data_IF_268449258502
#
_entry.id   IF_268449258502
#
_cell.length_a   1.000
_cell.length_b   1.000
_cell.length_c   1.000
_cell.angle_alpha   90.00
_cell.angle_beta   90.00
_cell.angle_gamma   90.00
#
_symmetry.space_group_name_H-M   'P 1'
#
loop_
_entity.id
_entity.type
_entity.pdbx_description
1 polymer ?
#
# COMPACT_ATOMS: atom_id res chain seq x y z
N UNK A 1 -5.43 -8.93 26.71
CA UNK A 1 -4.65 -9.75 27.26
C UNK A 1 -3.35 -9.16 27.41
N UNK A 2 -2.94 -8.12 26.74
CA UNK A 2 -1.62 -6.78 27.37
C UNK A 2 -2.04 -6.09 28.73
N UNK A 3 -1.40 -6.60 29.81
CA UNK A 3 -1.86 -5.89 30.97
C UNK A 3 -1.22 -4.13 31.33
N UNK A 4 -0.45 -4.25 30.56
CA UNK A 4 0.62 -2.60 30.09
C UNK A 4 0.68 -2.58 28.19
N UNK A 5 0.73 -1.19 28.32
CA UNK A 5 0.82 -0.36 26.95
C UNK A 5 2.19 -1.22 26.10
N UNK A 6 3.31 -0.89 26.80
CA UNK A 6 4.46 -2.09 26.74
C UNK A 6 4.54 -3.12 25.82
N UNK A 7 3.08 -3.88 26.42
CA UNK A 7 3.02 -5.26 26.17
C UNK A 7 2.79 -5.67 24.60
N UNK A 8 1.45 -4.64 25.03
CA UNK A 8 0.64 -4.54 23.53
C UNK A 8 1.35 -3.57 22.38
N UNK A 9 2.18 -2.91 22.60
CA UNK A 9 3.05 -2.29 21.59
C UNK A 9 3.72 -3.69 20.94
N UNK A 10 4.71 -4.55 21.95
CA UNK A 10 5.18 -5.56 21.55
C UNK A 10 4.73 -6.70 20.99
N UNK A 11 3.13 -7.31 21.36
CA UNK A 11 2.66 -7.94 20.50
C UNK A 11 2.42 -7.77 19.08
N UNK A 12 1.79 -6.29 19.01
CA UNK A 12 1.65 -5.57 17.90
C UNK A 12 2.80 -5.70 16.90
N UNK A 13 4.19 -5.49 17.49
CA UNK A 13 5.47 -5.38 16.81
C UNK A 13 5.18 -7.29 15.81
N UNK A 14 5.18 -7.95 16.92
CA UNK A 14 5.28 -9.25 16.78
C UNK A 14 4.04 -10.04 15.79
N UNK A 15 2.93 -9.32 15.42
CA UNK A 15 1.54 -9.99 14.52
C UNK A 15 2.02 -8.70 13.62
N UNK A 16 2.54 -7.54 13.66
CA UNK A 16 3.10 -7.22 12.25
C UNK A 16 4.44 -7.67 11.48
N UNK A 17 5.55 -8.48 12.28
CA UNK A 17 6.18 -8.99 11.60
C UNK A 17 5.31 -10.24 11.07
N UNK A 18 4.79 -10.94 11.52
CA UNK A 18 3.85 -12.39 10.70
C UNK A 18 3.42 -12.01 9.73
N UNK A 19 2.41 -10.50 9.90
CA UNK A 19 1.78 -9.97 8.65
C UNK A 19 3.04 -10.00 7.63
N UNK A 20 3.83 -8.97 7.58
CA UNK A 20 5.06 -8.89 6.70
C UNK A 20 5.50 -10.07 5.87
N UNK A 21 5.72 -11.52 6.82
CA UNK A 21 6.04 -12.35 5.96
C UNK A 21 4.84 -12.92 5.30
N UNK A 22 3.90 -13.15 6.05
CA UNK A 22 2.53 -13.72 5.13
C UNK A 22 2.59 -13.03 3.35
N UNK A 23 2.39 -11.55 3.71
CA UNK A 23 2.29 -10.93 2.87
C UNK A 23 3.50 -10.86 1.76
N UNK A 24 5.01 -11.25 1.89
CA UNK A 24 5.68 -11.13 1.14
C UNK A 24 6.21 -12.46 0.62
N UNK A 25 5.42 -13.57 1.09
CA UNK A 25 5.36 -15.09 0.99
C UNK A 25 4.30 -15.40 0.05
N UNK A 26 3.11 -14.96 -0.05
CA UNK A 26 1.72 -15.08 -1.03
C UNK A 26 1.50 -14.83 -2.20
N UNK A 27 2.94 -13.26 -2.07
CA UNK A 27 2.85 -12.93 -3.58
C UNK A 27 4.22 -13.72 -4.45
N UNK A 28 4.81 -14.52 -3.82
CA UNK A 28 6.33 -15.14 -4.21
C UNK A 28 5.55 -16.55 -4.84
N UNK A 29 4.61 -17.00 -3.63
CA UNK A 29 4.10 -18.66 -3.83
C UNK A 29 3.23 -18.28 -5.19
N UNK A 30 2.49 -17.36 -5.24
CA UNK A 30 2.23 -17.59 -6.57
C UNK A 30 2.70 -17.34 -7.68
N UNK A 31 3.41 -16.23 -7.82
CA UNK A 31 4.47 -16.43 -8.87
C UNK A 31 5.57 -18.07 -8.73
N UNK A 32 5.57 -18.81 -8.47
CA UNK A 32 5.81 -20.20 -8.11
C UNK A 32 5.08 -20.91 -8.80
N UNK A 33 3.65 -21.23 -8.36
CA UNK A 33 3.22 -22.33 -7.93
C UNK A 33 1.85 -22.01 -9.74
N UNK A 34 1.64 -20.68 -9.63
CA UNK A 34 1.07 -20.82 -10.75
C UNK A 34 1.43 -20.18 -12.72
N UNK A 35 1.20 -21.02 -13.16
CA UNK A 35 1.63 -21.24 -14.82
C UNK A 35 1.29 -19.65 -15.11
N UNK A 36 2.72 -18.71 -15.85
CA UNK A 36 2.65 -17.63 -16.26
C UNK A 36 1.31 -17.01 -17.21
N UNK A 37 0.39 -17.95 -17.57
CA UNK A 37 -0.31 -17.24 -18.28
C UNK A 37 -1.60 -17.23 -17.81
N UNK A 38 -1.55 -17.76 -16.22
CA UNK A 38 -2.61 -17.58 -15.16
C UNK A 38 -1.85 -16.72 -14.06
N UNK A 39 -1.25 -15.93 -13.92
CA UNK A 39 -0.44 -15.56 -12.96
C UNK A 39 -1.29 -14.25 -12.84
N UNK A 40 -1.36 -13.70 -13.60
CA UNK A 40 -2.27 -12.33 -13.48
C UNK A 40 -3.90 -12.45 -12.49
N UNK A 41 -4.34 -13.77 -13.16
CA UNK A 41 -5.89 -14.38 -12.45
C UNK A 41 -5.63 -14.25 -10.88
N UNK A 42 -4.67 -15.17 -10.70
CA UNK A 42 -3.87 -15.48 -9.24
C UNK A 42 -3.40 -14.37 -8.57
N UNK A 43 -2.98 -13.14 -8.92
CA UNK A 43 -2.99 -11.95 -8.55
C UNK A 43 -4.27 -11.13 -8.33
N UNK A 44 -5.04 -11.16 -9.43
CA UNK A 44 -6.11 -10.59 -8.82
C UNK A 44 -7.00 -11.02 -7.46
N UNK A 45 -6.60 -12.05 -7.84
CA UNK A 45 -7.64 -13.15 -6.39
C UNK A 45 -6.75 -12.50 -5.02
N UNK A 46 -5.64 -12.83 -5.02
CA UNK A 46 -4.61 -12.24 -3.58
C UNK A 46 -5.36 -10.89 -3.85
N UNK A 47 -5.26 -9.75 -4.64
CA UNK A 47 -6.18 -8.45 -4.51
C UNK A 47 -7.57 -8.29 -4.04
N UNK A 48 -8.55 -9.67 -4.45
CA UNK A 48 -9.64 -9.53 -4.02
C UNK A 48 -9.82 -9.77 -2.64
N UNK A 49 -9.31 -10.85 -2.04
CA UNK A 49 -9.07 -11.24 -0.86
C UNK A 49 -8.32 -10.17 -0.07
N UNK A 50 -7.25 -9.76 -0.62
CA UNK A 50 -6.80 -8.31 0.76
C UNK A 50 -7.65 -7.24 0.68
N UNK A 51 -8.55 -6.82 -0.38
CA UNK A 51 -9.45 -5.98 -0.09
C UNK A 51 -10.80 -6.50 0.37
N UNK A 52 -11.50 -7.47 0.45
CA UNK A 52 -12.36 -8.30 1.31
C UNK A 52 -11.91 -8.01 2.72
N UNK A 53 -10.64 -8.26 3.10
CA UNK A 53 -10.43 -8.04 4.33
C UNK A 53 -10.54 -6.50 4.68
N UNK A 54 -9.75 -5.65 3.90
CA UNK A 54 -9.78 -4.52 4.37
C UNK A 54 -10.98 -3.76 4.37
N UNK A 55 -12.11 -4.23 3.75
CA UNK A 55 -13.31 -3.73 3.14
C UNK A 55 -14.15 -4.27 4.73
N UNK A 56 -14.02 -5.31 4.98
CA UNK A 56 -14.92 -6.07 6.55
C UNK A 56 -14.01 -5.64 7.68
N UNK A 57 -12.94 -4.98 7.74
CA UNK A 57 -12.49 -4.65 9.06
C UNK A 57 -12.81 -3.92 9.68
N UNK A 58 -12.96 -2.11 9.35
CA UNK A 58 -13.98 -1.37 10.39
C UNK A 58 -15.25 -2.09 10.56
N UNK A 59 -15.96 -2.32 9.33
CA UNK A 59 -17.61 -2.79 9.79
C UNK A 59 -17.62 -4.47 10.94
N UNK A 60 -16.69 -5.52 11.09
CA UNK A 60 -16.75 -6.19 12.18
C UNK A 60 -16.13 -5.31 12.79
N UNK A 61 -14.99 -4.75 13.39
CA UNK A 61 -14.26 -4.29 14.41
C UNK A 61 -15.22 -3.11 15.04
N UNK A 62 -16.04 -2.51 14.50
CA UNK A 62 -17.63 -1.36 15.20
C UNK A 62 -18.18 -1.99 15.16
N UNK A 63 -18.50 -3.57 14.87
CA UNK A 63 -19.67 -4.50 15.71
C UNK A 63 -18.79 -5.26 17.05
N UNK A 64 -17.61 -5.69 16.79
CA UNK A 64 -16.84 -6.21 18.19
C UNK A 64 -16.49 -5.73 19.07
N UNK A 65 -16.56 -4.19 18.92
CA UNK A 65 -16.26 -2.82 19.85
C UNK A 65 -17.34 -3.03 20.28
N UNK A 66 -18.31 -2.23 19.95
CA UNK A 66 -20.18 -2.61 20.46
C UNK A 66 -20.24 -3.68 21.38
N UNK A 67 -19.99 -5.32 20.77
CA UNK A 67 -20.50 -6.23 22.06
C UNK A 67 -19.67 -6.18 22.73
N UNK A 68 -18.42 -6.61 22.68
CA UNK A 68 -17.54 -7.07 23.80
C UNK A 68 -16.07 -6.00 23.72
N UNK A 69 -16.15 -4.57 23.40
CA UNK A 69 -14.91 -3.89 23.43
C UNK A 69 -13.91 -3.95 22.53
N UNK A 70 -12.83 -3.12 22.71
CA UNK A 70 -11.44 -3.42 22.13
C UNK A 70 -10.76 -4.44 22.17
N UNK A 71 -11.12 -5.30 23.13
CA UNK A 71 -10.09 -6.49 23.11
C UNK A 71 -10.47 -7.58 21.93
N UNK A 72 -12.02 -7.52 22.20
CA UNK A 72 -12.51 -8.82 21.05
C UNK A 72 -11.89 -8.51 19.81
N UNK A 73 -11.36 -7.19 18.74
CA UNK A 73 -10.77 -7.14 17.73
C UNK A 73 -9.09 -8.48 17.56
N UNK A 74 -9.03 -8.52 19.10
CA UNK A 74 -7.59 -8.93 19.11
C UNK A 74 -8.14 -10.85 19.31
N UNK A 75 -9.16 -11.19 20.32
CA UNK A 75 -9.37 -12.62 20.04
C UNK A 75 -10.14 -12.95 18.87
N UNK A 76 -10.40 -12.74 18.00
CA UNK A 76 -10.94 -13.12 16.60
C UNK A 76 -9.63 -13.23 15.76
N UNK A 77 -8.56 -12.33 15.93
CA UNK A 77 -7.50 -12.78 14.76
C UNK A 77 -6.58 -14.39 15.19
N UNK A 78 -7.20 -14.54 16.49
CA UNK A 78 -6.80 -16.13 16.99
C UNK A 78 -7.14 -17.37 16.50
N UNK A 79 -8.65 -17.47 16.37
CA UNK A 79 -9.00 -18.52 15.47
C UNK A 79 -8.50 -18.35 14.02
N UNK A 80 -8.98 -17.10 13.44
CA UNK A 80 -7.97 -16.59 12.16
C UNK A 80 -6.79 -17.03 11.89
N UNK A 81 -6.21 -16.33 12.69
CA UNK A 81 -4.40 -17.38 12.41
C UNK A 81 -4.27 -19.05 12.48
N UNK A 82 -5.16 -19.32 13.65
CA UNK A 82 -4.83 -21.23 13.58
C UNK A 82 -5.57 -21.78 12.30
N UNK A 83 -6.73 -20.91 11.75
CA UNK A 83 -7.23 -21.40 10.35
C UNK A 83 -6.44 -21.47 9.45
N UNK A 84 -5.75 -19.96 9.32
CA UNK A 84 -4.26 -19.53 8.28
C UNK A 84 -3.35 -20.74 8.58
N UNK A 85 -3.04 -20.92 9.43
CA UNK A 85 -1.65 -21.94 9.64
C UNK A 85 -2.23 -23.60 9.38
N UNK A 86 -3.30 -23.83 9.48
CA UNK A 86 -3.90 -25.38 9.34
C UNK A 86 -3.90 -25.47 7.61
N UNK A 87 -4.15 -24.35 7.02
CA UNK A 87 -4.69 -24.46 5.70
C UNK A 87 -3.19 -24.22 4.97
N UNK A 88 -2.27 -23.50 5.62
CA UNK A 88 -0.76 -23.40 4.70
C UNK A 88 -0.35 -24.98 5.32
N UNK A 89 -0.21 -25.38 6.28
CA UNK A 89 0.20 -26.95 6.58
C UNK A 89 0.09 -27.71 5.74
N UNK A 90 -1.93 -27.72 5.26
CA UNK A 90 -2.34 -28.55 4.59
C UNK A 90 -1.76 -28.60 2.98
N UNK A 91 -1.89 -27.48 2.32
CA UNK A 91 -1.83 -27.32 1.26
C UNK A 91 -0.59 -26.51 0.55
N UNK A 92 0.47 -26.10 1.56
CA UNK A 92 1.46 -25.68 0.83
C UNK A 92 2.45 -26.67 0.49
N UNK A 93 3.19 -26.47 -0.33
CA UNK A 93 3.98 -27.43 -0.79
C UNK A 93 5.15 -28.03 0.03
N UNK A 94 5.76 -28.81 0.33
CA UNK A 94 6.71 -29.46 1.20
C UNK A 94 7.91 -28.91 0.30
N UNK A 95 9.03 -28.04 1.15
CA UNK A 95 9.87 -27.30 0.72
C UNK A 95 10.95 -28.54 -0.09
N UNK A 96 11.21 -28.34 -1.10
CA UNK A 96 11.87 -29.26 -2.05
C UNK A 96 13.11 -28.57 -1.70
N UNK A 97 14.05 -29.05 -0.94
CA UNK A 97 15.32 -28.75 -0.33
C UNK A 97 16.29 -28.77 -1.34
N UNK A 98 16.09 -27.90 -1.77
CA UNK A 98 17.34 -27.56 -3.38
C UNK A 98 18.11 -27.34 -2.43
N UNK A 99 19.50 -27.89 -2.10
CA UNK A 99 21.09 -27.69 -1.73
C UNK A 99 20.83 -26.54 -0.56
N UNK A 100 21.81 -27.39 0.68
CA UNK A 100 21.74 -26.68 1.57
C UNK A 100 22.25 -25.08 1.28
N UNK A 101 20.89 -24.19 1.88
CA UNK A 101 20.91 -22.75 1.71
C UNK A 101 22.15 -22.86 2.75
N UNK A 102 23.72 -22.15 2.26
CA UNK A 102 25.00 -22.04 2.45
C UNK A 102 24.03 -20.74 4.24
N UNK A 103 25.17 -21.91 5.00
CA UNK A 103 24.76 -21.03 6.44
C UNK A 103 25.46 -19.82 6.51
N UNK A 104 26.04 -19.44 5.50
CA UNK A 104 26.74 -17.65 5.51
C UNK A 104 25.79 -16.90 4.75
N UNK A 105 24.43 -17.52 4.30
CA UNK A 105 24.13 -16.12 3.72
C UNK A 105 22.38 -15.09 4.32
N UNK A 106 22.72 -14.95 5.57
CA UNK A 106 22.00 -13.50 6.46
C UNK A 106 23.04 -13.12 6.33
N UNK A 107 22.61 -11.36 6.05
CA UNK A 107 23.26 -10.02 6.53
C UNK A 107 22.21 -9.34 8.11
N UNK A 108 22.84 -10.07 8.82
CA UNK A 108 22.44 -9.45 10.04
C UNK A 108 22.31 -8.00 10.45
N UNK A 109 23.47 -7.58 9.60
CA UNK A 109 23.78 -5.88 9.87
C UNK A 109 23.19 -5.46 9.12
N UNK A 110 22.94 -5.61 7.47
CA UNK A 110 22.45 -5.06 6.74
C UNK A 110 20.56 -5.06 6.90
N UNK A 111 20.49 -6.12 7.35
CA UNK A 111 18.60 -6.32 8.14
C UNK A 111 18.41 -5.31 8.94
N UNK A 112 19.20 -5.17 10.35
CA UNK A 112 19.28 -4.52 11.14
C UNK A 112 19.10 -2.89 10.66
N UNK A 113 19.80 -2.49 9.77
CA UNK A 113 20.28 -0.99 9.24
C UNK A 113 18.98 -1.02 8.85
N UNK A 114 18.65 -1.78 7.97
CA UNK A 114 17.15 -1.37 6.97
C UNK A 114 15.92 -1.37 7.95
N UNK A 115 15.81 -2.03 8.81
CA UNK A 115 14.78 -1.97 9.79
C UNK A 115 15.33 -1.10 10.76
N UNK A 116 15.83 -0.43 11.19
CA UNK A 116 15.98 0.99 12.00
C UNK A 116 15.97 1.95 10.75
N UNK A 117 16.27 2.31 9.65
CA UNK A 117 16.20 3.07 8.98
C UNK A 117 14.48 3.27 8.57
N UNK A 118 13.90 2.03 8.34
CA UNK A 118 12.27 1.80 8.00
C UNK A 118 11.40 2.62 9.10
N UNK A 119 12.10 2.08 10.66
CA UNK A 119 11.54 2.51 11.76
C UNK A 119 12.00 3.82 11.96
N UNK A 120 13.11 4.52 11.77
CA UNK A 120 13.58 6.19 11.83
C UNK A 120 11.91 6.74 10.96
N UNK A 121 11.66 6.32 9.59
CA UNK A 121 11.05 7.10 8.80
C UNK A 121 9.52 6.51 9.11
N UNK A 122 9.22 5.97 9.55
CA UNK A 122 7.73 5.57 9.59
C UNK A 122 7.64 6.31 11.03
N UNK A 123 8.09 6.39 11.88
CA UNK A 123 8.13 7.33 13.50
C UNK A 123 8.23 8.67 13.02
N UNK A 124 9.08 9.01 12.30
CA UNK A 124 9.02 10.70 11.36
C UNK A 124 7.55 11.13 10.79
N UNK A 125 7.57 9.86 10.19
CA UNK A 125 5.86 10.17 9.60
C UNK A 125 5.17 10.45 10.34
N UNK A 126 4.79 9.47 11.34
CA UNK A 126 3.97 9.18 12.19
C UNK A 126 4.00 10.08 13.46
N UNK A 127 4.73 10.34 14.08
CA UNK A 127 4.76 11.05 14.90
C UNK A 127 4.13 12.78 14.77
N UNK A 128 3.99 13.62 15.70
CA UNK A 128 3.43 14.91 15.48
C UNK A 128 2.36 15.01 15.25
N UNK A 129 1.45 13.99 14.39
CA UNK A 129 -0.17 14.24 13.69
C UNK A 129 -0.04 15.27 12.86
N UNK A 130 0.72 15.21 11.86
CA UNK A 130 0.55 16.26 10.67
C UNK A 130 1.39 17.48 10.83
N UNK A 131 2.05 17.72 12.44
CA UNK A 131 2.74 18.85 12.59
C UNK A 131 4.48 18.40 12.39
N UNK A 132 5.02 18.92 11.40
CA UNK A 132 6.58 18.70 11.41
C UNK A 132 7.28 19.45 12.50
N UNK A 133 7.81 19.04 13.37
CA UNK A 133 8.69 19.34 14.06
C UNK A 133 10.46 18.87 13.76
N UNK A 134 10.85 19.61 15.23
CA UNK A 134 11.95 19.38 15.22
C UNK A 134 12.74 18.02 14.83
N UNK A 135 12.08 16.69 16.30
CA UNK A 135 11.98 15.61 16.26
C UNK A 135 11.61 15.12 14.88
N UNK A 136 10.93 14.85 14.22
CA UNK A 136 10.01 14.28 12.71
C UNK A 136 11.45 15.35 11.74
N UNK A 137 12.00 16.11 11.60
CA UNK A 137 13.37 16.42 10.80
C UNK A 137 14.50 15.98 11.50
N UNK A 138 14.99 15.36 12.61
CA UNK A 138 16.21 14.20 13.11
C UNK A 138 15.85 12.70 12.58
N UNK A 139 14.45 12.45 12.78
CA UNK A 139 13.98 11.20 12.51
C UNK A 139 14.12 10.90 10.73
N UNK A 140 13.82 11.88 10.02
CA UNK A 140 14.61 11.94 8.81
C UNK A 140 15.70 11.75 8.35
N UNK A 141 16.64 12.38 9.35
CA UNK A 141 18.01 12.74 8.84
C UNK A 141 18.48 11.52 9.35
N UNK A 142 17.95 10.99 10.03
CA UNK A 142 18.56 9.33 10.79
C UNK A 142 18.06 8.12 9.56
N UNK A 143 17.24 8.37 9.24
CA UNK A 143 16.28 7.26 8.17
C UNK A 143 17.25 7.62 6.94
N UNK A 144 17.46 9.35 6.44
CA UNK A 144 18.62 9.13 5.43
C UNK A 144 19.92 8.63 5.83
N UNK A 145 20.64 9.22 6.89
CA UNK A 145 22.12 8.54 7.51
C UNK A 145 22.19 6.89 7.38
N UNK A 146 20.30 6.50 7.66
CA UNK A 146 20.82 4.84 7.71
C UNK A 146 20.32 4.06 6.50
N UNK A 147 19.96 4.64 5.64
CA UNK A 147 19.55 4.48 4.36
C UNK A 147 21.07 4.51 3.41
N UNK A 148 21.86 5.67 3.60
CA UNK A 148 23.29 5.25 3.01
C UNK A 148 24.43 4.83 3.73
N UNK A 149 24.24 4.39 4.94
CA UNK A 149 24.85 3.35 5.78
C UNK A 149 24.52 1.88 5.05
N UNK A 150 22.90 1.95 4.65
CA UNK A 150 22.69 0.44 4.33
C UNK A 150 23.20 0.24 2.97
N UNK A 151 22.99 1.00 2.34
CA UNK A 151 23.59 1.03 0.84
C UNK A 151 25.11 0.40 0.71
N UNK A 152 25.59 1.53 1.83
CA UNK A 152 27.39 1.26 2.00
C UNK A 152 27.86 0.01 2.21
N UNK A 153 27.49 -0.77 3.40
CA UNK A 153 27.12 -2.25 3.84
C UNK A 153 27.16 -3.38 2.56
N UNK A 154 25.94 -2.97 2.10
CA UNK A 154 25.47 -3.59 1.08
C UNK A 154 25.93 -3.94 -0.19
N UNK A 155 26.96 -2.75 -0.64
CA UNK A 155 27.72 -2.78 -1.83
C UNK A 155 29.29 -3.54 -1.31
N UNK A 156 29.42 -4.04 -0.37
CA UNK A 156 30.66 -4.67 0.30
C UNK A 156 30.28 -6.11 1.14
N UNK A 157 28.71 -5.85 1.04
CA UNK A 157 28.33 -7.49 1.78
C UNK A 157 29.36 -8.25 0.70
N UNK A 158 29.55 -9.12 1.24
CA UNK A 158 29.88 -11.01 0.50
C UNK A 158 28.44 -11.43 0.23
N UNK A 159 27.22 -11.71 0.77
CA UNK A 159 25.70 -11.87 0.58
C UNK A 159 24.76 -10.73 0.66
N UNK A 160 24.63 -9.83 -0.03
CA UNK A 160 24.01 -8.59 0.25
C UNK A 160 22.53 -9.16 0.58
N UNK A 161 21.62 -8.54 1.51
CA UNK A 161 20.25 -8.77 1.16
C UNK A 161 19.27 -7.94 -0.19
N UNK A 162 20.32 -7.06 -0.25
CA UNK A 162 19.80 -6.40 -1.84
C UNK A 162 20.69 -5.86 -2.71
N UNK A 163 21.03 -6.78 -3.61
CA UNK A 163 21.92 -5.96 -4.26
C UNK A 163 21.23 -4.98 -5.25
N UNK A 164 22.62 -3.96 -5.13
CA UNK A 164 22.57 -2.16 -5.58
C UNK A 164 21.86 -2.10 -6.52
N UNK A 165 23.07 -3.22 -8.07
CA UNK A 165 22.78 -3.16 -8.98
C UNK A 165 21.42 -3.57 -9.49
N UNK A 166 20.68 -4.28 -8.82
CA UNK A 166 19.24 -4.45 -9.61
C UNK A 166 18.41 -3.19 -9.61
N UNK A 167 18.87 -1.94 -9.01
CA UNK A 167 18.19 -0.87 -8.92
C UNK A 167 18.86 -0.17 -10.56
N UNK A 168 19.68 -0.60 -11.47
CA UNK A 168 19.79 -0.01 -12.57
C UNK A 168 18.87 -0.72 -13.34
N UNK A 169 17.76 -1.32 -13.23
CA UNK A 169 16.90 -1.74 -13.73
C UNK A 169 15.48 -0.92 -13.72
N UNK A 170 15.74 -0.02 -14.97
CA UNK A 170 14.66 0.78 -15.11
C UNK A 170 12.84 0.28 -14.69
N UNK A 171 12.94 -0.74 -15.09
CA UNK A 171 11.34 -1.19 -15.16
C UNK A 171 11.30 -1.76 -13.68
N UNK A 172 12.55 -2.62 -13.03
CA UNK A 172 11.95 -2.47 -11.31
C UNK A 172 11.33 -1.02 -11.06
N UNK A 173 12.58 -0.49 -10.97
CA UNK A 173 12.65 1.19 -10.40
C UNK A 173 11.20 1.74 -10.52
N UNK A 174 10.72 1.75 -11.95
CA UNK A 174 9.80 2.52 -12.40
C UNK A 174 8.42 1.96 -11.64
N UNK A 175 8.69 0.22 -11.22
CA UNK A 175 7.49 -0.43 -11.01
C UNK A 175 7.53 -0.30 -9.40
N UNK A 176 8.91 0.09 -8.85
CA UNK A 176 8.66 0.17 -7.30
C UNK A 176 8.14 1.53 -7.36
N UNK A 177 8.40 2.77 -7.70
CA UNK A 177 8.10 3.83 -7.50
C UNK A 177 6.76 4.16 -7.93
N UNK A 178 5.99 3.67 -8.89
CA UNK A 178 4.90 3.67 -8.98
C UNK A 178 3.94 2.90 -7.89
N UNK A 179 4.15 1.91 -7.82
CA UNK A 179 3.92 1.37 -6.18
C UNK A 179 3.74 2.23 -5.20
N UNK A 180 4.88 2.88 -4.67
CA UNK A 180 4.75 3.97 -3.61
C UNK A 180 4.12 5.09 -4.11
N UNK A 181 3.66 6.14 -4.93
CA UNK A 181 3.47 7.19 -5.59
C UNK A 181 1.50 6.72 -5.38
N UNK A 182 1.50 5.60 -5.94
CA UNK A 182 -0.23 5.10 -6.44
C UNK A 182 -0.45 4.62 -5.05
N UNK A 183 0.13 3.94 -3.83
CA UNK A 183 -0.24 3.83 -2.76
C UNK A 183 -0.09 5.48 -1.82
N UNK A 184 0.28 6.03 -2.08
CA UNK A 184 0.28 7.49 -1.27
C UNK A 184 -0.53 8.23 -1.93
N UNK A 185 -1.21 7.73 -3.02
CA UNK A 185 -2.69 8.36 -3.89
C UNK A 185 -3.35 7.93 -2.91
N UNK A 186 -3.90 6.49 -2.64
CA UNK A 186 -4.64 5.49 -1.89
C UNK A 186 -5.04 6.29 -0.56
N UNK A 187 -3.96 6.53 0.16
CA UNK A 187 -3.93 6.94 1.22
C UNK A 187 -4.89 8.40 1.52
N UNK A 188 -4.81 9.09 0.48
CA UNK A 188 -5.72 10.30 0.13
C UNK A 188 -6.97 10.23 0.71
N UNK A 189 -7.31 9.16 -0.52
CA UNK A 189 -9.10 8.91 -0.40
C UNK A 189 -9.58 8.24 1.11
N UNK A 190 -8.24 7.80 1.81
CA UNK A 190 -8.78 7.18 3.36
C UNK A 190 -8.59 8.26 4.63
N UNK A 191 -7.90 8.89 4.27
CA UNK A 191 -7.31 10.16 5.20
C UNK A 191 -8.38 11.32 4.99
N UNK A 192 -8.28 11.85 3.63
CA UNK A 192 -9.33 13.26 3.41
C UNK A 192 -10.71 12.93 3.23
N UNK A 193 -11.34 11.73 2.58
CA UNK A 193 -12.31 10.95 2.27
C UNK A 193 -13.57 11.44 3.21
N UNK A 194 -12.95 10.78 4.66
CA UNK A 194 -14.15 11.16 5.21
C UNK A 194 -14.04 12.30 6.04
N UNK A 195 -13.43 13.52 6.09
CA UNK A 195 -13.24 15.19 6.22
C UNK A 195 -14.06 15.74 5.11
N UNK A 196 -13.83 15.60 4.07
CA UNK A 196 -15.05 16.20 3.28
C UNK A 196 -16.40 15.72 3.03
N UNK A 197 -16.24 14.49 3.55
CA UNK A 197 -17.57 13.79 3.50
C UNK A 197 -18.72 14.42 4.91
N UNK A 198 -17.76 14.34 5.95
CA UNK A 198 -18.34 14.41 6.97
C UNK A 198 -18.89 16.30 7.01
N UNK A 199 -17.77 16.75 6.88
CA UNK A 199 -17.71 18.78 7.25
C UNK A 199 -18.33 19.19 5.65
N UNK A 200 -17.36 18.40 5.07
CA UNK A 200 -18.11 19.02 2.96
C UNK A 200 -19.69 19.06 2.89
N UNK A 201 -19.85 17.44 3.15
CA UNK A 201 -21.19 17.42 2.19
C UNK A 201 -21.88 17.07 3.80
N UNK A 202 -21.83 17.32 5.23
CA UNK A 202 -22.65 17.11 6.00
C UNK A 202 -23.23 15.78 6.55
N UNK A 203 -22.28 14.71 5.87
CA UNK A 203 -23.42 13.48 6.35
C UNK A 203 -22.69 13.35 8.07
N UNK A 204 -23.70 12.26 8.16
CA UNK A 204 -23.25 11.66 9.54
C UNK A 204 -22.14 10.44 9.77
N UNK A 205 -22.05 10.04 10.43
CA UNK A 205 -20.68 8.99 10.83
C UNK A 205 -20.95 7.37 10.40
N UNK A 206 -22.08 7.12 10.01
CA UNK A 206 -22.75 5.63 9.87
C UNK A 206 -22.61 5.83 8.19
N UNK A 207 -23.29 6.93 7.69
CA UNK A 207 -23.01 7.31 6.07
C UNK A 207 -21.76 7.12 5.44
N UNK A 208 -20.58 8.14 6.11
CA UNK A 208 -19.41 7.98 6.08
C UNK A 208 -18.58 7.02 6.06
N UNK A 209 -18.52 5.99 6.92
CA UNK A 209 -18.62 4.66 6.99
C UNK A 209 -18.55 3.76 5.58
N UNK A 210 -20.30 3.75 5.37
CA UNK A 210 -20.28 3.21 4.46
C UNK A 210 -19.74 3.81 3.02
N UNK A 211 -20.07 4.79 2.93
CA UNK A 211 -19.03 5.62 1.35
C UNK A 211 -17.85 5.39 1.42
N UNK A 212 -17.16 5.38 2.83
CA UNK A 212 -15.55 5.09 2.78
C UNK A 212 -15.52 3.41 2.02
N UNK A 213 -16.31 2.39 2.32
CA UNK A 213 -16.37 1.15 2.15
C UNK A 213 -16.58 0.76 0.74
N UNK A 214 -16.86 2.16 -0.22
CA UNK A 214 -17.02 1.32 -1.50
C UNK A 214 -15.78 1.04 -2.28
N UNK A 215 -14.76 1.96 -1.77
CA UNK A 215 -13.43 1.82 -2.33
C UNK A 215 -12.83 0.13 -2.15
N UNK A 216 -12.50 -0.10 -1.01
CA UNK A 216 -12.42 -1.85 -1.25
C UNK A 216 -13.31 -2.54 -1.59
N UNK A 217 -14.47 -2.30 -1.54
CA UNK A 217 -15.11 -3.37 -2.51
C UNK A 217 -14.97 -3.24 -4.03
N UNK A 218 -14.99 -1.87 -4.12
CA UNK A 218 -14.73 -2.25 -5.70
C UNK A 218 -13.42 -2.72 -5.93
N UNK A 219 -12.46 -2.47 -5.15
CA UNK A 219 -11.28 -3.34 -5.54
C UNK A 219 -11.52 -4.75 -5.01
N UNK A 220 -12.28 -5.37 -4.26
CA UNK A 220 -12.58 -6.79 -4.16
C UNK A 220 -13.28 -7.22 -5.10
N UNK A 221 -14.38 -6.29 -5.86
CA UNK A 221 -14.85 -6.54 -7.39
C UNK A 221 -14.00 -6.38 -8.33
N UNK A 222 -13.19 -5.53 -8.77
CA UNK A 222 -12.26 -5.60 -9.52
C UNK A 222 -10.89 -6.66 -10.14
N UNK A 223 -10.24 -6.69 -8.85
CA UNK A 223 -9.29 -7.93 -8.85
C UNK A 223 -9.79 -9.21 -9.83
N UNK A 224 -9.97 -9.70 -10.11
CA UNK A 224 -10.23 -11.02 -11.07
C UNK A 224 -10.73 -10.35 -12.24
N UNK A 225 -11.45 -9.51 -12.27
CA UNK A 225 -11.60 -8.90 -13.90
C UNK A 225 -10.31 -8.01 -13.94
N UNK A 226 -9.18 -7.60 -13.26
CA UNK A 226 -8.21 -7.29 -13.05
C UNK A 226 -7.31 -7.96 -13.96
N UNK A 227 -6.97 -9.18 -13.00
CA UNK A 227 -6.18 -10.48 -13.20
C UNK A 227 -6.68 -10.58 -14.99
N UNK A 228 -7.55 -11.21 -15.03
CA UNK A 228 -7.58 -11.95 -16.22
C UNK A 228 -7.73 -10.73 -17.52
N UNK A 229 -7.72 -9.11 -17.36
CA UNK A 229 -7.74 -8.49 -18.42
C UNK A 229 -6.35 -8.46 -18.44
N UNK A 230 -5.41 -8.37 -17.32
CA UNK A 230 -3.75 -8.65 -17.09
C UNK A 230 -3.26 -10.14 -17.92
N UNK A 231 -3.61 -11.13 -17.52
CA UNK A 231 -3.80 -12.05 -18.69
C UNK A 231 -3.95 -11.88 -20.29
N UNK A 232 -5.08 -11.28 -20.43
CA UNK A 232 -5.20 -11.50 -22.31
C UNK A 232 -4.73 -10.05 -22.68
N UNK A 233 -4.46 -8.87 -22.13
CA UNK A 233 -4.24 -7.65 -22.64
C UNK A 233 -2.61 -7.31 -22.18
N UNK A 234 -1.65 -8.04 -22.04
CA UNK A 234 -0.96 -7.93 -21.20
C UNK A 234 -0.66 -6.88 -19.97
N UNK A 235 0.25 -7.35 -19.20
CA UNK A 235 0.55 -6.12 -18.13
C UNK A 235 0.82 -4.68 -17.78
N UNK A 236 1.57 -4.48 -18.92
CA UNK A 236 2.18 -3.16 -19.31
C UNK A 236 0.75 -2.40 -19.73
N UNK A 237 0.26 -2.61 -20.52
CA UNK A 237 -1.10 -1.96 -20.78
C UNK A 237 -2.21 -1.80 -20.08
N UNK A 238 -2.45 -3.08 -18.93
CA UNK A 238 -3.14 -2.71 -18.15
C UNK A 238 -2.50 -1.75 -17.24
N UNK A 239 -1.55 -1.55 -16.69
CA UNK A 239 -0.48 -1.04 -15.46
C UNK A 239 -0.92 0.77 -16.04
N UNK A 240 -0.84 1.14 -17.51
CA UNK A 240 -0.71 2.21 -17.58
C UNK A 240 -2.68 2.62 -17.72
N UNK A 241 -3.28 2.02 -18.58
CA UNK A 241 -4.94 2.01 -17.89
C UNK A 241 -5.38 2.30 -16.76
N UNK A 242 -4.58 1.58 -15.60
CA UNK A 242 -5.09 1.54 -14.61
C UNK A 242 -4.73 2.82 -13.76
N UNK A 243 -3.32 3.45 -14.15
CA UNK A 243 -2.75 4.51 -14.31
C UNK A 243 -3.51 6.01 -14.43
N UNK A 244 -4.17 5.94 -15.88
CA UNK A 244 -4.87 6.77 -16.91
C UNK A 244 -6.14 6.86 -15.65
N UNK A 245 -6.59 5.88 -15.47
CA UNK A 245 -7.95 6.02 -15.02
C UNK A 245 -8.39 6.41 -13.47
N UNK A 246 -6.99 6.50 -12.60
CA UNK A 246 -6.71 6.82 -11.44
C UNK A 246 -6.52 8.63 -11.41
N UNK A 247 -5.76 8.76 -12.38
CA UNK A 247 -5.34 10.08 -12.98
C UNK A 247 -6.75 10.64 -13.06
N UNK A 248 -8.05 10.51 -14.32
CA UNK A 248 -8.44 10.75 -14.73
C UNK A 248 -9.64 11.02 -12.99
N UNK A 249 -9.96 10.13 -12.23
CA UNK A 249 -10.47 10.06 -11.26
C UNK A 249 -9.97 11.13 -10.00
N UNK A 250 -8.85 11.14 -10.05
CA UNK A 250 -8.47 12.25 -9.09
C UNK A 250 -8.59 13.24 -9.47
N UNK A 251 -8.38 13.69 -10.61
CA UNK A 251 -8.65 14.96 -11.79
C UNK A 251 -9.97 15.49 -11.45
N UNK A 252 -10.66 14.78 -11.64
CA UNK A 252 -12.50 14.70 -11.87
C UNK A 252 -12.62 15.09 -10.14
N UNK A 253 -12.14 14.59 -9.25
CA UNK A 253 -12.21 15.27 -7.94
C UNK A 253 -11.98 15.96 -7.62
N UNK A 254 -10.40 16.58 -8.07
CA UNK A 254 -10.31 17.97 -7.71
C UNK A 254 -10.46 18.87 -8.67
N UNK A 255 -11.63 19.01 -9.81
CA UNK A 255 -12.34 19.80 -10.87
C UNK A 255 -13.89 19.55 -10.21
N UNK A 256 -14.58 18.90 -9.52
CA UNK A 256 -16.22 18.74 -9.68
C UNK A 256 -16.44 19.93 -8.09
N UNK A 257 -17.40 20.46 -8.54
CA UNK A 257 -18.05 21.58 -7.62
C UNK A 257 -18.77 20.50 -6.49
N UNK A 258 -18.81 21.19 -4.82
CA UNK A 258 -18.96 20.49 -4.04
C UNK A 258 -20.77 20.37 -4.04
N UNK A 259 -21.54 21.00 -5.09
CA UNK A 259 -22.59 21.39 -5.51
C UNK A 259 -23.40 19.73 -6.06
N UNK A 260 -22.44 18.86 -6.60
CA UNK A 260 -22.94 17.39 -7.16
C UNK A 260 -22.96 16.65 -5.91
N UNK A 261 -22.77 16.93 -4.89
CA UNK A 261 -23.03 16.35 -3.77
C UNK A 261 -22.36 15.20 -3.69
N UNK A 262 -22.95 13.72 -3.13
CA UNK A 262 -22.87 12.32 -2.83
C UNK A 262 -22.18 11.83 -4.28
N UNK A 263 -22.48 12.20 -5.57
CA UNK A 263 -22.66 10.83 -6.67
C UNK A 263 -20.93 11.93 -7.13
N UNK A 264 -20.90 13.08 -6.89
CA UNK A 264 -19.53 13.96 -7.40
C UNK A 264 -17.95 13.17 -6.58
N UNK A 265 -18.77 12.73 -5.42
CA UNK A 265 -17.47 12.18 -4.53
C UNK A 265 -17.43 10.48 -4.87
N UNK A 266 -18.38 9.84 -5.19
CA UNK A 266 -18.25 8.75 -5.28
C UNK A 266 -17.82 8.00 -6.97
N UNK A 267 -18.38 8.45 -7.86
CA UNK A 267 -18.45 8.61 -9.07
C UNK A 267 -16.51 8.16 -9.44
N UNK A 268 -15.88 9.14 -8.91
CA UNK A 268 -14.21 9.90 -9.00
C UNK A 268 -14.04 8.32 -8.11
N UNK A 269 -14.21 8.31 -7.12
CA UNK A 269 -13.99 7.15 -6.14
C UNK A 269 -13.69 5.76 -6.90
N UNK A 270 -14.89 5.93 -7.35
CA UNK A 270 -14.94 4.16 -7.99
C UNK A 270 -14.28 4.49 -9.00
N UNK A 271 -13.47 5.65 -9.73
CA UNK A 271 -13.04 5.13 -10.97
C UNK A 271 -11.28 5.33 -10.31
N UNK A 272 -11.11 6.38 -9.55
CA UNK A 272 -9.38 6.02 -8.78
C UNK A 272 -9.50 4.23 -8.34
N UNK A 273 -10.30 3.68 -7.18
CA UNK A 273 -10.38 2.51 -6.78
C UNK A 273 -10.36 1.38 -7.87
N UNK A 274 -11.36 1.18 -9.20
CA UNK A 274 -11.21 0.93 -10.38
C UNK A 274 -9.69 0.95 -10.84
N UNK A 275 -9.07 1.78 -11.47
CA UNK A 275 -7.99 1.91 -11.82
C UNK A 275 -6.64 1.68 -10.87
N UNK A 276 -6.38 2.11 -9.80
CA UNK A 276 -5.97 0.74 -8.26
C UNK A 276 -5.61 -0.39 -8.29
N UNK A 277 -7.09 -1.23 -8.51
CA UNK A 277 -7.47 -2.52 -8.92
C UNK A 277 -6.29 -3.01 -10.04
N UNK A 278 -6.76 -2.34 -10.91
CA UNK A 278 -5.91 -2.92 -12.46
C UNK A 278 -4.47 -2.40 -12.42
N UNK A 279 -4.06 -1.15 -11.70
CA UNK A 279 -2.52 -1.13 -11.80
C UNK A 279 -2.09 -1.84 -10.76
N UNK A 280 -2.87 -2.30 -9.57
CA UNK A 280 -1.66 -3.67 -8.51
C UNK A 280 -1.69 -5.06 -9.04
N UNK A 281 -2.72 -5.17 -9.76
CA UNK A 281 -3.36 -6.73 -10.17
C UNK A 281 -1.75 -6.85 -11.62
N UNK A 282 -1.83 -6.11 -12.49
CA UNK A 282 -1.12 -5.59 -13.84
C UNK A 282 0.81 -5.55 -12.83
N UNK A 283 1.08 -4.62 -12.22
CA UNK A 283 2.45 -4.23 -11.93
C UNK A 283 2.79 -5.41 -11.39
N UNK A 284 1.92 -6.42 -10.09
CA UNK A 284 2.19 -7.21 -9.44
C UNK A 284 2.62 -8.50 -10.58
N UNK A 285 2.02 -8.96 -11.26
CA UNK A 285 2.00 -10.12 -12.41
C UNK A 285 3.10 -9.33 -13.52
N UNK A 286 3.36 -8.37 -13.82
CA UNK A 286 4.60 -8.17 -14.30
C UNK A 286 5.66 -8.28 -13.58
N UNK A 287 6.35 -7.98 -12.30
CA UNK A 287 7.38 -8.06 -11.34
C UNK A 287 7.72 -9.84 -11.37
N UNK A 288 6.19 -10.45 -10.89
CA UNK A 288 6.28 -12.31 -10.63
C UNK A 288 6.76 -12.86 -11.88
N UNK A 289 6.03 -12.49 -12.73
CA UNK A 289 6.16 -13.65 -13.98
C UNK A 289 7.47 -13.31 -14.26
N UNK A 290 8.32 -12.40 -15.11
CA UNK A 290 9.62 -12.23 -15.22
C UNK A 290 10.30 -12.57 -14.02
N UNK A 291 10.21 -12.69 -12.81
CA UNK A 291 11.49 -13.13 -12.07
C UNK A 291 11.82 -14.12 -11.89
N UNK A 292 12.97 -14.28 -11.82
CA UNK A 292 13.84 -16.12 -11.64
C UNK A 292 13.36 -16.02 -10.42
N UNK A 293 12.91 -18.01 -10.19
CA UNK A 293 12.40 -18.30 -8.92
C UNK A 293 13.60 -17.81 -7.85
N UNK A 294 14.47 -17.48 -7.91
CA UNK A 294 15.20 -17.01 -6.43
C UNK A 294 15.12 -16.07 -6.38
N UNK A 295 14.69 -15.21 -6.95
CA UNK A 295 14.78 -13.59 -6.33
C UNK A 295 13.10 -13.11 -5.81
N UNK A 296 11.93 -14.02 -6.61
CA UNK A 296 10.83 -14.11 -6.03
C UNK A 296 10.61 -13.56 -5.14
N UNK A 297 11.32 -14.13 -4.02
CA UNK A 297 10.94 -13.65 -2.84
C UNK A 297 11.10 -12.01 -2.15
N UNK A 298 12.82 -11.87 -2.52
CA UNK A 298 12.93 -10.28 -2.71
C UNK A 298 12.03 -9.31 -3.57
N UNK A 299 11.69 -9.74 -4.56
CA UNK A 299 10.38 -8.76 -5.40
C UNK A 299 9.89 -8.28 -4.36
N UNK A 300 8.91 -9.44 -4.19
CA UNK A 300 7.49 -9.33 -3.61
C UNK A 300 7.46 -8.92 -2.06
N UNK A 301 9.27 -8.83 -1.51
CA UNK A 301 9.48 -8.10 -0.55
C UNK A 301 9.66 -6.42 -0.78
N UNK A 302 9.93 -6.20 -1.69
CA UNK A 302 10.61 -5.07 -2.22
C UNK A 302 9.01 -4.40 -2.74
N UNK A 303 8.69 -4.87 -3.24
CA UNK A 303 6.83 -4.66 -3.83
C UNK A 303 5.78 -4.19 -2.85
N UNK A 304 6.13 -5.09 -1.77
CA UNK A 304 5.28 -4.99 0.11
C UNK A 304 5.76 -3.72 0.33
N UNK A 305 7.12 -3.39 0.42
CA UNK A 305 7.68 -2.40 1.27
C UNK A 305 7.40 -1.08 0.66
N UNK A 306 7.83 -0.75 -0.71
CA UNK A 306 7.36 0.04 -1.32
C UNK A 306 6.04 0.34 -0.97
N UNK A 307 5.08 -0.14 -1.31
CA UNK A 307 3.62 -0.09 -1.10
C UNK A 307 3.17 0.47 -0.02
N UNK A 308 4.04 -0.25 1.27
CA UNK A 308 3.30 -0.08 2.60
C UNK A 308 4.95 1.76 3.02
N UNK A 309 5.42 2.10 2.09
CA UNK A 309 6.69 3.11 2.14
C UNK A 309 5.39 4.47 1.78
N UNK A 310 5.19 4.06 0.42
CA UNK A 310 3.63 4.75 -0.24
C UNK A 310 2.68 5.09 0.44
N UNK A 311 2.04 4.16 1.41
CA UNK A 311 0.80 4.49 2.38
C UNK A 311 1.05 4.97 3.61
N UNK A 312 2.52 5.08 4.29
CA UNK A 312 2.82 6.22 5.17
C UNK A 312 3.13 7.19 5.10
N UNK A 313 3.68 7.29 3.95
CA UNK A 313 4.07 8.96 3.52
C UNK A 313 2.84 9.38 3.23
N UNK A 314 2.12 8.73 2.22
CA UNK A 314 0.58 9.33 1.92
C UNK A 314 -0.56 9.47 3.47
N UNK A 315 -0.29 9.25 4.20
CA UNK A 315 -1.53 8.68 5.04
C UNK A 315 -0.97 10.38 5.98
N UNK A 316 0.58 10.70 6.02
CA UNK A 316 1.01 11.95 6.56
C UNK A 316 1.46 13.55 5.82
N UNK A 317 1.65 12.80 4.44
CA UNK A 317 2.08 14.04 3.52
C UNK A 317 0.41 14.78 3.03
N UNK A 318 -0.50 13.70 2.63
CA UNK A 318 -1.75 14.30 1.90
C UNK A 318 -2.48 14.84 3.20
N UNK A 319 -2.70 14.07 4.38
CA UNK A 319 -3.14 14.86 5.67
C UNK A 319 -2.64 16.25 6.12
N UNK A 320 -1.08 15.89 6.00
CA UNK A 320 -0.44 17.75 6.21
C UNK A 320 -1.16 18.50 5.05
N UNK A 321 -0.83 17.92 3.47
CA UNK A 321 -1.32 19.22 2.30
C UNK A 321 -2.70 19.34 2.90
N UNK A 322 -3.52 18.53 3.74
CA UNK A 322 -5.35 18.98 3.22
C UNK A 322 -5.07 19.52 4.57
N UNK A 323 -4.62 19.54 5.56
CA UNK A 323 -4.47 20.43 6.73
C UNK A 323 -3.92 21.79 6.69
N UNK A 324 -2.92 22.08 5.68
CA UNK A 324 -2.14 23.17 5.51
C UNK A 324 -3.39 23.73 4.56
N UNK A 325 -3.84 23.01 3.16
CA UNK A 325 -4.81 24.10 2.32
C UNK A 325 -6.18 24.54 2.69
N UNK A 326 -6.73 23.85 4.15
CA UNK A 326 -7.67 23.81 5.34
C UNK A 326 -7.58 25.36 5.90
N UNK A 327 -6.75 25.67 6.16
CA UNK A 327 -6.28 26.94 7.06
C UNK A 327 -5.72 26.31 8.24
N UNK A 328 -5.04 25.62 8.62
CA UNK A 328 -4.28 24.53 9.63
C UNK A 328 -4.82 25.04 11.31
N UNK A 329 -5.94 25.13 11.38
CA UNK A 329 -6.81 25.11 12.55
C UNK A 329 -7.37 23.72 13.03
N UNK A 330 -8.19 23.75 13.79
CA UNK A 330 -9.38 22.46 14.47
C UNK A 330 -10.01 22.62 12.91
N UNK A 331 -9.47 21.50 12.39
CA UNK A 331 -10.70 20.59 11.39
C UNK A 331 -12.11 20.50 11.69
N UNK A 332 -12.32 20.86 12.99
CA UNK A 332 -13.87 20.43 13.44
C UNK A 332 -14.73 21.86 13.52
N UNK A 333 -13.69 22.96 13.36
CA UNK A 333 -13.54 24.21 13.41
C UNK A 333 -13.83 25.01 11.52
N UNK A 334 -13.69 24.27 10.90
CA UNK A 334 -12.93 25.06 9.47
C UNK A 334 -14.53 24.62 8.53
N UNK A 335 -14.37 26.10 8.02
CA UNK A 335 -15.31 26.24 6.99
C UNK A 335 -16.03 24.86 6.15
N UNK A 336 -17.21 24.60 5.80
CA UNK A 336 -17.03 23.33 4.30
C UNK A 336 -16.71 24.09 3.04
N UNK A 337 -16.54 25.14 3.12
CA UNK A 337 -15.74 25.79 1.74
C UNK A 337 -14.39 25.49 1.50
N UNK A 338 -13.68 25.80 2.68
CA UNK A 338 -12.56 25.69 3.13
C UNK A 338 -11.92 23.92 2.77
N UNK A 339 -12.91 23.37 3.44
CA UNK A 339 -12.76 22.23 3.75
C UNK A 339 -12.87 21.31 1.91
N UNK A 340 -14.16 21.82 1.28
CA UNK A 340 -13.91 20.92 -0.55
C UNK A 340 -12.63 21.90 -1.16
N UNK A 341 -12.01 22.94 -0.87
CA UNK A 341 -10.95 23.45 -1.50
C UNK A 341 -9.67 22.93 -1.55
N UNK A 342 -9.75 22.05 -0.04
CA UNK A 342 -8.51 21.59 0.45
C UNK A 342 -8.34 20.19 0.00
N UNK A 343 -10.10 20.07 -0.59
CA UNK A 343 -9.86 18.22 -0.94
C UNK A 343 -9.76 18.56 -2.57
N UNK A 344 -10.15 20.05 -2.96
CA UNK A 344 -9.42 19.86 -4.30
C UNK A 344 -8.10 19.99 -4.73
N UNK A 345 -7.21 20.63 -3.93
CA UNK A 345 -5.99 20.80 -3.87
C UNK A 345 -5.24 19.84 -3.75
N UNK A 346 -6.15 18.54 -2.62
CA UNK A 346 -5.41 17.52 -2.43
C UNK A 346 -5.32 16.58 -3.42
N UNK A 347 -6.55 16.13 -3.80
CA UNK A 347 -6.57 15.47 -5.49
C UNK A 347 -5.89 15.56 -6.70
N UNK A 348 -5.94 17.43 -7.09
CA UNK A 348 -4.59 17.81 -7.68
C UNK A 348 -3.32 17.71 -7.40
N UNK A 349 -2.99 17.39 -6.46
CA UNK A 349 -1.76 16.84 -6.27
C UNK A 349 -1.77 15.19 -6.41
N UNK A 350 -2.58 14.39 -5.47
CA UNK A 350 -2.77 13.32 -6.14
C UNK A 350 -2.55 12.43 -7.46
N UNK A 351 -3.80 13.22 -8.57
CA UNK A 351 -3.59 13.18 -9.85
C UNK A 351 -2.32 13.93 -10.34
N UNK A 352 -1.55 14.55 -10.15
CA UNK A 352 0.16 14.78 -10.65
C UNK A 352 0.86 13.96 -10.21
N UNK A 353 0.67 13.14 -9.19
CA UNK A 353 1.44 12.13 -8.48
C UNK A 353 1.80 10.90 -9.30
N UNK A 354 0.01 10.61 -9.67
CA UNK A 354 -0.01 9.31 -10.57
C UNK A 354 0.00 9.96 -12.42
N UNK A 355 0.37 11.02 -12.79
CA UNK A 355 0.98 11.30 -14.04
C UNK A 355 2.32 11.37 -14.52
N UNK A 356 2.50 11.60 -13.03
CA UNK A 356 4.43 11.16 -12.59
C UNK A 356 4.80 9.72 -12.31
N UNK A 357 4.00 8.62 -11.98
CA UNK A 357 3.73 7.43 -12.26
C UNK A 357 3.75 7.01 -13.41
N UNK A 358 2.64 7.70 -14.13
CA UNK A 358 2.32 7.12 -15.58
C UNK A 358 3.66 7.19 -16.15
N UNK A 359 4.15 8.47 -16.43
CA UNK A 359 5.53 9.20 -16.99
C UNK A 359 6.36 8.14 -16.87
N UNK A 360 6.49 8.06 -15.79
CA UNK A 360 8.24 6.72 -15.12
C UNK A 360 7.92 5.55 -15.73
N UNK A 361 6.91 5.10 -15.37
CA UNK A 361 6.43 3.20 -15.97
C UNK A 361 6.38 3.71 -17.52
N UNK A 362 5.69 4.44 -18.43
CA UNK A 362 5.98 4.66 -19.92
C UNK A 362 7.11 5.14 -20.08
N UNK A 363 8.22 6.04 -19.92
CA UNK A 363 9.27 5.53 -20.26
C UNK A 363 10.57 4.10 -20.00
N UNK A 364 10.31 3.80 -18.50
CA UNK A 364 11.10 3.12 -18.12
C UNK A 364 10.44 1.50 -18.65
N UNK A 365 9.22 1.29 -18.97
CA UNK A 365 9.19 -0.08 -20.25
C UNK A 365 8.48 0.27 -21.50
N UNK A 366 10.16 1.28 -22.43
CA UNK A 366 9.93 1.45 -23.45
C UNK A 366 11.22 0.34 -23.22
N UNK A 367 11.53 -0.69 -24.37
CA UNK A 367 12.39 -1.59 -24.66
C UNK A 367 13.33 -0.79 -25.44
N UNK A 368 14.22 -1.01 -25.71
CA UNK A 368 15.39 -0.71 -26.54
C UNK A 368 15.41 -1.24 -27.94
N UNK A 369 14.32 -2.34 -27.80
CA UNK A 369 14.11 -3.01 -29.34
C UNK A 369 13.06 -3.00 -29.99
N UNK A 370 12.13 -1.87 -29.80
CA UNK A 370 10.71 -1.23 -30.71
C UNK A 370 11.48 -0.01 -31.58
#
# INVERSE_FOLDING_TARGET
>A
LAPTLGLLIAARALQGLGAAVMMALSLACVGEMVPKAQTGRAMGLLATMSATGTALGPSLGGVLIAAEGWPALFHVNVPLGVLALGLAYRHLPADRRSGAVARGALDPLGSALLALTLAAYALAMTLGRGHFGGLNAALLLAALGGLTAFVRVEAKAAAPLIRPAMFRDAALCASLAASAMVATVMMATLVVGPFHLARGLGLGAVAVGLVVSVGPLVVALAGVPAGRATDRFGARRITLVGLQAMALGAFTLAALPASQGLPGYLVPLVLITAGYALFQTANNTALMAGADPARRGLLSGLLNLSRNLGLITGASLMGALFMAAAGGGDILAVDPGSVAMATRITFAVAGGLVLMALAWVGCGLRNPAD
#
